data_IF_030723833130
#
_entry.id   IF_030723833130
#
_cell.length_a   1.000
_cell.length_b   1.000
_cell.length_c   1.000
_cell.angle_alpha   90.00
_cell.angle_beta   90.00
_cell.angle_gamma   90.00
#
_symmetry.space_group_name_H-M   'P 1'
#
loop_
_entity.id
_entity.type
_entity.pdbx_description
1 polymer ?
#
# COMPACT_ATOMS: atom_id res chain seq x y z
N UNK A 1 -7.53 -16.02 2.92
CA UNK A 1 -6.50 -15.39 2.24
C UNK A 1 -7.32 -15.31 0.99
N UNK A 2 -7.47 -13.65 0.48
CA UNK A 2 -7.85 -13.79 -0.36
C UNK A 2 -6.84 -11.93 -1.52
N UNK A 3 -6.15 -12.71 -2.50
CA UNK A 3 -5.59 -11.26 -3.65
C UNK A 3 -6.43 -10.85 -4.25
N UNK A 4 -6.37 -9.72 -4.19
CA UNK A 4 -7.28 -8.51 -5.22
C UNK A 4 -6.36 -7.84 -6.08
N UNK A 5 -6.41 -8.32 -7.47
CA UNK A 5 -5.84 -7.06 -8.72
C UNK A 5 -6.57 -6.24 -9.03
N UNK A 6 -6.81 -5.19 -8.63
CA UNK A 6 -7.71 -4.15 -9.30
C UNK A 6 -7.11 -3.33 -10.41
N UNK A 7 -8.13 -3.13 -10.80
CA UNK A 7 -7.96 -2.13 -11.96
C UNK A 7 -8.54 -0.21 -12.23
N UNK A 8 -7.73 0.30 -13.61
CA UNK A 8 -7.83 1.36 -13.74
C UNK A 8 -7.72 2.36 -12.22
N UNK A 9 -6.61 2.22 -11.41
CA UNK A 9 -6.31 2.68 -10.44
C UNK A 9 -5.58 3.84 -10.92
N UNK A 10 -4.57 3.73 -11.91
CA UNK A 10 -4.30 4.63 -12.51
C UNK A 10 -4.66 5.50 -13.76
N UNK A 11 -5.68 5.55 -13.78
CA UNK A 11 -6.67 6.14 -15.38
C UNK A 11 -7.20 7.74 -14.54
N UNK A 12 -7.03 7.87 -13.61
CA UNK A 12 -7.40 9.03 -13.28
C UNK A 12 -6.96 10.40 -13.68
N UNK A 13 -8.12 11.37 -13.44
CA UNK A 13 -7.49 12.81 -14.74
C UNK A 13 -6.88 13.96 -13.45
N UNK A 14 -5.16 13.96 -13.85
CA UNK A 14 -4.77 15.23 -13.03
C UNK A 14 -5.31 16.34 -13.08
N UNK A 15 -5.91 16.77 -14.02
CA UNK A 15 -6.64 18.06 -14.76
C UNK A 15 -7.48 18.26 -14.01
N UNK A 16 -8.29 17.70 -13.50
CA UNK A 16 -9.54 17.95 -12.09
C UNK A 16 -8.77 17.97 -10.54
N UNK A 17 -9.64 18.70 -9.89
CA UNK A 17 -9.39 18.35 -8.32
C UNK A 17 -9.83 17.23 -7.75
N UNK A 18 -10.48 16.22 -8.10
CA UNK A 18 -11.01 15.46 -7.85
C UNK A 18 -10.67 14.27 -8.03
N UNK A 19 -10.02 13.86 -6.43
CA UNK A 19 -9.63 12.27 -6.05
C UNK A 19 -10.39 11.08 -6.53
N UNK A 20 -11.63 10.99 -6.60
CA UNK A 20 -12.34 9.77 -6.95
C UNK A 20 -11.99 9.88 -8.25
N UNK A 21 -11.39 10.69 -9.37
CA UNK A 21 -11.08 10.05 -10.74
C UNK A 21 -10.09 8.62 -10.68
N UNK A 22 -9.44 8.56 -9.57
CA UNK A 22 -8.71 7.61 -9.23
C UNK A 22 -8.68 5.88 -8.84
N UNK A 23 -8.26 4.83 -9.02
CA UNK A 23 -8.69 4.10 -8.20
C UNK A 23 -10.13 3.36 -8.22
N UNK A 24 -10.34 3.28 -9.93
CA UNK A 24 -11.94 3.43 -10.10
C UNK A 24 -12.64 1.49 -10.14
N UNK A 25 -11.24 0.54 -10.27
CA UNK A 25 -11.48 -0.90 -9.82
C UNK A 25 -11.80 -1.10 -8.76
N UNK A 26 -11.18 -0.01 -7.12
CA UNK A 26 -11.52 -0.44 -5.95
C UNK A 26 -12.67 0.13 -5.38
N UNK A 27 -12.99 1.59 -5.80
CA UNK A 27 -14.07 2.02 -5.53
C UNK A 27 -15.54 1.22 -6.26
N UNK A 28 -15.31 0.39 -6.82
CA UNK A 28 -16.19 -0.21 -7.75
C UNK A 28 -16.14 -1.88 -7.01
N UNK A 29 -15.24 -2.14 -6.71
CA UNK A 29 -15.38 -3.25 -6.13
C UNK A 29 -15.64 -3.41 -4.32
N UNK A 30 -15.22 -2.08 -3.83
CA UNK A 30 -16.09 -1.69 -2.01
C UNK A 30 -17.24 -1.98 -2.33
N UNK A 31 -18.26 -1.63 -3.41
CA UNK A 31 -19.79 -0.86 -3.41
C UNK A 31 -19.95 -2.76 -4.00
N UNK A 32 -19.06 -4.01 -4.72
CA UNK A 32 -19.69 -4.83 -5.33
C UNK A 32 -18.73 -5.55 -5.06
N UNK A 33 -18.67 -6.21 -4.08
CA UNK A 33 -17.73 -6.57 -3.21
C UNK A 33 -17.86 -8.79 -4.22
N UNK A 34 -16.67 -9.62 -4.52
CA UNK A 34 -17.21 -10.69 -5.07
C UNK A 34 -17.73 -11.85 -4.58
N UNK A 35 -18.49 -11.86 -3.28
CA UNK A 35 -18.97 -12.46 -2.24
C UNK A 35 -20.14 -11.39 -1.54
N UNK A 36 -20.98 -11.63 -1.77
CA UNK A 36 -21.86 -10.64 -0.78
C UNK A 36 -21.68 -10.98 0.85
N UNK A 37 -21.55 -9.84 1.38
CA UNK A 37 -21.07 -9.46 3.18
C UNK A 37 -19.63 -9.49 2.72
N UNK A 38 -18.75 -9.62 1.95
CA UNK A 38 -17.28 -9.96 2.97
C UNK A 38 -16.66 -9.18 3.39
N UNK A 39 -16.02 -9.49 4.15
CA UNK A 39 -15.09 -9.12 5.34
C UNK A 39 -13.31 -9.50 5.31
N UNK A 40 -13.03 -9.17 5.80
CA UNK A 40 -11.60 -9.54 5.66
C UNK A 40 -10.74 -8.55 7.67
N UNK A 41 -10.66 -9.32 8.17
CA UNK A 41 -9.53 -8.74 9.38
C UNK A 41 -9.20 -7.53 9.09
N UNK A 42 -8.47 -7.29 8.21
CA UNK A 42 -7.39 -6.55 7.59
C UNK A 42 -7.22 -6.74 6.15
N UNK A 43 -6.45 -5.47 5.24
CA UNK A 43 -5.99 -5.43 3.70
C UNK A 43 -4.76 -4.88 4.12
N UNK A 44 -3.50 -5.60 2.69
CA UNK A 44 -2.43 -4.61 2.73
C UNK A 44 -2.15 -4.35 1.22
N UNK A 45 -2.27 -3.27 0.85
CA UNK A 45 -1.91 -2.33 0.03
C UNK A 45 -0.60 -2.77 -0.28
N UNK A 46 -0.10 -2.72 -2.06
CA UNK A 46 1.36 -3.04 -2.63
C UNK A 46 1.60 -2.31 -3.58
N UNK A 47 1.91 -0.93 -3.24
CA UNK A 47 2.02 0.18 -4.65
C UNK A 47 3.66 0.87 -4.63
N UNK A 48 3.79 0.48 -5.92
CA UNK A 48 5.30 0.84 -6.16
C UNK A 48 6.82 0.28 -5.13
N UNK A 49 6.35 -1.24 -4.60
CA UNK A 49 7.46 -1.79 -3.71
C UNK A 49 8.66 -2.42 -4.51
N UNK A 50 9.04 -2.20 -5.71
CA UNK A 50 9.82 -2.92 -6.20
C UNK A 50 11.26 -1.80 -6.66
N UNK A 51 11.45 -0.16 -6.21
CA UNK A 51 12.39 0.56 -7.40
C UNK A 51 13.63 0.18 -5.66
N UNK A 52 14.71 0.30 -6.58
CA UNK A 52 15.66 0.72 -5.75
C UNK A 52 15.94 1.58 -4.94
N UNK A 53 16.38 1.28 -3.45
CA UNK A 53 16.57 2.75 -2.67
C UNK A 53 15.38 3.22 -1.92
N UNK A 54 13.94 2.28 -2.19
CA UNK A 54 12.86 2.94 -1.85
C UNK A 54 12.29 2.93 -0.19
N UNK A 55 11.75 3.77 0.11
CA UNK A 55 11.80 3.79 1.78
C UNK A 55 10.19 3.80 2.03
N UNK A 56 9.60 2.82 3.00
CA UNK A 56 8.10 2.69 3.54
C UNK A 56 7.85 3.73 4.51
N UNK A 57 7.39 4.87 4.77
CA UNK A 57 7.51 5.42 5.67
C UNK A 57 5.28 4.98 6.01
N UNK A 58 5.28 5.25 7.31
CA UNK A 58 3.63 4.41 8.07
C UNK A 58 2.92 5.84 6.96
N UNK A 59 2.07 5.04 6.08
CA UNK A 59 1.25 6.14 4.84
C UNK A 59 -0.19 6.62 5.79
N UNK A 60 -0.61 8.06 5.95
CA UNK A 60 -1.15 8.59 6.80
C UNK A 60 -2.61 7.80 6.78
N UNK A 61 -3.28 7.90 6.05
CA UNK A 61 -4.63 7.16 6.28
C UNK A 61 -4.55 5.25 6.87
N UNK A 62 -3.03 4.93 6.47
CA UNK A 62 -2.57 3.51 7.43
C UNK A 62 -2.99 3.73 8.51
N UNK A 63 -1.93 4.93 8.69
CA UNK A 63 -2.03 5.26 10.37
C UNK A 63 -3.11 5.66 11.28
N UNK A 64 -3.86 6.30 10.53
CA UNK A 64 -5.33 6.65 11.07
C UNK A 64 -6.71 5.49 11.18
N UNK A 65 -6.67 4.76 9.97
CA UNK A 65 -7.33 3.70 9.73
C UNK A 65 -7.08 2.84 10.07
N UNK A 66 -6.23 2.40 10.04
CA UNK A 66 -5.12 0.51 10.27
C UNK A 66 -4.26 0.54 11.36
N UNK A 67 -4.18 1.53 12.29
CA UNK A 67 -2.82 1.65 13.04
C UNK A 67 -2.22 0.43 13.81
N UNK A 68 -3.05 -0.81 14.18
CA UNK A 68 -2.74 -1.86 15.06
C UNK A 68 -2.34 -3.23 13.27
N UNK A 69 -2.33 -2.71 12.61
CA UNK A 69 -1.88 -3.49 11.09
C UNK A 69 -0.81 -2.91 10.76
N UNK A 70 -0.55 -1.40 10.66
CA UNK A 70 0.53 -0.69 10.76
C UNK A 70 1.54 -1.35 11.39
N UNK A 71 1.52 -1.13 13.21
CA UNK A 71 2.29 -1.69 14.04
C UNK A 71 2.91 -2.77 13.70
N UNK A 72 1.94 -3.69 13.34
CA UNK A 72 1.50 -5.23 13.03
C UNK A 72 3.07 -5.42 11.81
N UNK A 73 3.09 -4.81 10.83
CA UNK A 73 4.19 -4.87 9.66
C UNK A 73 5.36 -4.26 9.82
N UNK A 74 5.35 -3.50 10.45
CA UNK A 74 6.30 -2.50 10.44
C UNK A 74 7.70 -2.63 11.77
N UNK A 75 6.71 -3.56 13.00
CA UNK A 75 7.90 -4.36 13.89
C UNK A 75 8.18 -5.63 12.95
N UNK A 76 6.99 -6.51 11.97
CA UNK A 76 7.76 -7.77 11.66
C UNK A 76 8.77 -7.14 10.77
N UNK A 77 8.70 -6.10 9.89
CA UNK A 77 10.04 -5.68 8.98
C UNK A 77 11.26 -5.37 9.75
N UNK A 78 10.96 -4.73 10.76
CA UNK A 78 12.50 -4.25 11.91
C UNK A 78 12.57 -5.65 12.62
N UNK A 79 12.00 -6.71 12.88
CA UNK A 79 12.37 -8.04 13.59
C UNK A 79 13.41 -8.70 12.59
N UNK A 80 12.81 -8.38 11.10
CA UNK A 80 13.49 -9.24 10.21
C UNK A 80 14.76 -8.69 9.52
N UNK A 81 15.26 -7.39 9.99
CA UNK A 81 16.07 -6.96 9.80
C UNK A 81 16.04 -5.88 8.77
N UNK A 82 14.64 -5.23 8.18
CA UNK A 82 14.37 -4.59 7.18
C UNK A 82 14.08 -2.90 7.79
N UNK A 83 14.67 -2.41 8.58
CA UNK A 83 14.09 -1.23 9.25
C UNK A 83 14.70 -0.03 8.31
N UNK A 84 15.60 -0.51 7.29
CA UNK A 84 16.63 0.53 6.23
C UNK A 84 15.23 0.41 5.14
N UNK A 85 13.88 0.20 5.50
CA UNK A 85 13.22 -0.15 4.09
C UNK A 85 11.80 0.50 4.95
N UNK A 86 11.41 -0.10 5.79
CA UNK A 86 10.60 0.17 6.89
C UNK A 86 10.57 1.07 7.72
N UNK A 87 11.01 2.53 7.86
CA UNK A 87 11.10 3.14 8.62
C UNK A 87 9.92 3.83 9.41
N UNK A 88 10.20 4.06 10.54
CA UNK A 88 9.10 4.61 11.68
C UNK A 88 8.87 6.23 11.52
N UNK A 89 8.53 6.28 10.51
CA UNK A 89 8.14 7.67 10.67
C UNK A 89 6.82 7.57 9.72
N UNK A 90 5.81 8.76 10.51
CA UNK A 90 4.56 9.02 9.96
C UNK A 90 4.71 9.50 8.10
N UNK A 91 3.90 9.78 7.64
CA UNK A 91 4.41 10.00 6.23
C UNK A 91 2.67 10.76 6.13
N UNK A 92 2.84 11.32 4.85
CA UNK A 92 1.46 12.32 4.32
C UNK A 92 0.44 11.40 4.25
N UNK A 93 -0.63 11.42 3.89
CA UNK A 93 -2.04 10.78 3.50
C UNK A 93 -2.02 10.15 1.99
N UNK A 94 -2.19 9.21 1.36
CA UNK A 94 -2.06 9.32 -0.22
C UNK A 94 -3.26 8.68 -0.69
N UNK A 95 -3.95 8.93 -1.17
CA UNK A 95 -5.38 8.66 -2.05
C UNK A 95 -4.71 7.59 -3.17
N UNK A 96 -5.34 6.54 -2.20
CA UNK A 96 -4.78 5.19 -3.13
C UNK A 96 -5.89 4.08 -2.99
N UNK A 97 -6.06 3.20 -3.35
CA UNK A 97 -7.52 1.81 -3.15
C UNK A 97 -6.95 1.51 -1.65
N UNK A 98 -6.52 1.72 -0.69
CA UNK A 98 -6.29 1.47 0.53
C UNK A 98 -7.51 2.53 1.15
N UNK A 99 -7.29 3.65 0.60
CA UNK A 99 -8.18 4.36 1.32
C UNK A 99 -9.92 4.20 0.64
N UNK A 100 -10.53 3.55 -0.49
CA UNK A 100 -11.78 3.33 -0.59
C UNK A 100 -11.94 1.55 -0.06
N UNK A 101 -10.83 1.27 0.26
CA UNK A 101 -10.91 -0.51 0.73
C UNK A 101 -11.60 0.04 2.29
N UNK A 102 -11.38 0.97 2.88
CA UNK A 102 -11.42 1.38 4.07
C UNK A 102 -13.06 2.06 4.21
N UNK A 103 -13.05 3.24 3.25
CA UNK A 103 -14.27 3.99 3.28
C UNK A 103 -15.52 3.06 2.47
N UNK A 104 -15.22 2.18 1.72
CA UNK A 104 -16.97 1.63 0.91
C UNK A 104 -16.67 -0.22 1.43
N UNK A 105 -15.67 -0.69 2.04
CA UNK A 105 -16.06 -2.15 2.58
C UNK A 105 -15.75 -2.12 4.15
N UNK A 106 -15.48 -0.82 4.62
CA UNK A 106 -15.34 -1.25 5.94
C UNK A 106 -14.26 -1.83 6.28
N UNK A 107 -13.09 -2.45 5.61
CA UNK A 107 -12.12 -2.95 6.39
C UNK A 107 -10.42 -2.62 6.67
N UNK A 108 -10.04 -2.19 7.88
CA UNK A 108 -9.05 -1.18 8.14
C UNK A 108 -7.50 -1.80 6.63
N UNK A 109 -7.01 -1.15 5.85
CA UNK A 109 -6.45 -1.66 4.76
C UNK A 109 -4.95 -0.39 4.94
N UNK A 110 -3.97 -1.40 5.14
CA UNK A 110 -2.51 -0.68 4.51
C UNK A 110 -1.92 -0.61 3.98
N UNK A 111 -1.55 0.86 3.32
CA UNK A 111 -0.84 0.49 2.18
C UNK A 111 0.82 0.79 2.53
N UNK A 112 1.80 -0.14 1.93
CA UNK A 112 2.90 0.14 1.81
C UNK A 112 3.03 0.39 0.46
N UNK A 113 3.74 1.87 0.52
CA UNK A 113 4.06 2.08 -0.72
C UNK A 113 5.61 3.33 -0.51
N UNK A 114 5.99 3.68 -1.76
CA UNK A 114 7.53 4.58 -1.62
C UNK A 114 7.33 5.69 -1.91
N UNK A 115 7.06 6.55 -0.72
CA UNK A 115 7.09 7.67 -1.05
C UNK A 115 8.08 8.38 -0.07
N UNK A 116 8.26 10.25 0.01
CA UNK A 116 8.94 10.61 0.69
C UNK A 116 7.95 11.34 2.14
N UNK A 117 8.52 10.78 3.72
CA UNK A 117 7.05 11.05 4.70
C UNK A 117 6.87 12.78 4.62
N UNK A 118 7.87 13.55 4.36
CA UNK A 118 7.53 14.65 4.49
C UNK A 118 6.60 15.84 3.04
N UNK A 119 6.88 14.95 2.40
CA UNK A 119 6.18 16.01 0.84
C UNK A 119 5.29 15.21 0.48
N UNK A 120 5.24 13.86 0.67
CA UNK A 120 4.60 13.02 -0.05
C UNK A 120 4.83 12.27 -1.74
N UNK A 121 5.92 12.92 -1.58
CA UNK A 121 6.44 12.64 -3.38
C UNK A 121 7.16 11.48 -3.17
N UNK A 122 7.06 10.77 -4.69
CA UNK A 122 7.23 9.68 -5.17
C UNK A 122 8.82 9.86 -5.49
N UNK A 123 8.73 8.24 -5.94
CA UNK A 123 10.37 8.24 -6.54
C UNK A 123 10.06 8.84 -7.78
N UNK A 124 11.52 9.69 -8.58
CA UNK A 124 11.70 10.44 -9.69
C UNK A 124 11.38 10.06 -10.74
N UNK A 125 10.89 8.72 -10.77
CA UNK A 125 10.76 7.51 -12.04
C UNK A 125 8.99 7.26 -12.08
N UNK A 126 7.84 7.95 -11.22
CA UNK A 126 6.86 7.51 -11.16
C UNK A 126 6.20 8.57 -12.33
N UNK A 127 5.69 8.18 -12.71
CA UNK A 127 4.32 8.07 -13.77
C UNK A 127 5.99 9.29 -14.98
N UNK A 128 6.83 8.57 -15.36
CA UNK A 128 7.44 8.55 -16.75
C UNK A 128 8.19 7.50 -17.15
N UNK A 129 8.92 7.44 -18.45
CA UNK A 129 9.48 6.38 -18.74
C UNK A 129 10.62 5.66 -17.94
N UNK A 130 10.94 6.17 -16.86
CA UNK A 130 12.13 5.78 -15.99
C UNK A 130 11.92 4.81 -15.52
N UNK A 131 10.18 4.28 -15.06
CA UNK A 131 9.59 3.29 -14.44
C UNK A 131 10.00 2.25 -15.22
N UNK A 132 10.56 1.19 -15.14
CA UNK A 132 11.15 0.10 -15.61
C UNK A 132 11.84 -0.97 -15.50
N UNK A 133 12.27 -1.86 -15.78
CA UNK A 133 13.13 -2.63 -15.11
C UNK A 133 14.46 -2.52 -14.72
N UNK A 134 15.18 -1.38 -14.85
CA UNK A 134 16.08 -0.89 -14.44
C UNK A 134 16.53 -0.75 -12.84
N UNK A 135 14.84 0.06 -12.51
CA UNK A 135 15.03 0.68 -11.06
C UNK A 135 14.15 -0.49 -9.97
N UNK A 136 14.25 -1.86 -10.98
CA UNK A 136 14.10 -2.68 -9.58
C UNK A 136 14.82 -3.55 -9.28
N UNK A 137 14.49 -3.23 -7.93
CA UNK A 137 15.90 -4.46 -7.12
C UNK A 137 15.30 -5.61 -6.13
N UNK A 138 15.92 -6.27 -6.42
CA UNK A 138 15.21 -8.22 -6.38
C UNK A 138 15.45 -7.67 -4.21
N UNK A 139 15.93 -7.20 -3.89
CA UNK A 139 16.32 -6.80 -2.35
C UNK A 139 15.18 -6.19 -1.53
N UNK A 140 14.91 -4.95 -2.64
CA UNK A 140 13.44 -4.19 -2.00
C UNK A 140 12.31 -5.27 -2.13
N UNK A 141 11.85 -6.09 -3.25
CA UNK A 141 10.97 -7.23 -3.58
C UNK A 141 11.34 -7.98 -2.18
N UNK A 142 12.66 -8.24 -1.91
CA UNK A 142 12.33 -9.51 -0.98
C UNK A 142 12.07 -8.60 0.37
N UNK A 143 12.44 -7.52 0.95
CA UNK A 143 12.25 -6.98 2.20
C UNK A 143 10.44 -6.88 2.45
N UNK A 144 10.00 -6.17 1.35
CA UNK A 144 8.43 -6.24 1.47
C UNK A 144 7.86 -7.78 1.30
N UNK A 145 8.32 -8.62 0.29
CA UNK A 145 7.94 -9.97 -0.08
C UNK A 145 7.85 -10.88 1.49
N UNK A 146 8.94 -10.66 1.94
CA UNK A 146 9.19 -11.58 3.31
C UNK A 146 8.42 -11.27 4.10
N UNK A 147 8.52 -9.89 4.79
CA UNK A 147 7.79 -9.02 5.50
C UNK A 147 6.19 -9.54 5.29
N UNK A 148 5.75 -9.12 4.75
CA UNK A 148 3.76 -9.79 4.28
C UNK A 148 3.82 -11.05 4.83
N UNK A 149 4.92 -12.04 3.98
CA UNK A 149 4.49 -13.77 4.56
C UNK A 149 4.80 -13.79 5.67
N UNK A 150 5.62 -13.34 6.61
CA UNK A 150 5.72 -13.69 7.90
C UNK A 150 4.37 -12.91 8.31
N UNK A 151 3.99 -11.97 8.03
CA UNK A 151 2.92 -11.08 8.95
C UNK A 151 1.31 -12.40 8.67
N UNK A 152 1.51 -12.50 7.23
CA UNK A 152 -0.11 -13.41 6.88
C UNK A 152 0.30 -14.93 7.29
N UNK A 153 1.53 -15.62 7.39
CA UNK A 153 1.66 -17.24 8.01
C UNK A 153 1.32 -16.54 9.42
N UNK A 154 1.82 -15.65 10.42
CA UNK A 154 2.07 -15.74 11.74
C UNK A 154 -0.08 -15.78 12.24
N UNK A 155 -0.80 -14.85 11.30
CA UNK A 155 -2.04 -15.50 12.04
C UNK A 155 -2.96 -16.57 11.76
N UNK A 156 -2.23 -17.59 11.31
CA UNK A 156 -2.45 -18.74 11.67
C UNK A 156 -2.44 -19.69 12.65
N UNK A 157 -1.80 -19.04 13.62
CA UNK A 157 -0.94 -19.22 14.88
C UNK A 157 -2.05 -19.28 15.82
#
# INVERSE_FOLDING_TARGET
>A
IDILLDDLEDYGDESRSDENTWCLGTQYWSKNPHKPSYVAQYGILLDMVGAKGATFPREGNSVEYAPYVVKKIWNKAAHLGYSNYFIFEDGTSITDDNYYVITGANIPCVDIINMNPQTGRFGSYHHTHRDNMDIIDKNTLKAVGQTILEVVWEEQK
#
